data_IF_175021897867
#
_entry.id   IF_175021897867
#
_cell.length_a   1.000
_cell.length_b   1.000
_cell.length_c   1.000
_cell.angle_alpha   90.00
_cell.angle_beta   90.00
_cell.angle_gamma   90.00
#
_symmetry.space_group_name_H-M   'P 1'
#
loop_
_entity.id
_entity.type
_entity.pdbx_description
1 polymer ?
#
# COMPACT_ATOMS: atom_id res chain seq x y z
N UNK A 1 42.06 62.36 -18.01
CA UNK A 1 42.26 61.69 -19.26
C UNK A 1 40.96 61.28 -19.82
N UNK A 2 40.50 61.35 -21.10
CA UNK A 2 39.90 60.70 -22.09
C UNK A 2 39.58 59.06 -21.81
N UNK A 3 38.07 58.89 -22.03
CA UNK A 3 36.94 57.68 -22.52
C UNK A 3 38.12 57.43 -23.68
N UNK A 4 37.50 56.73 -25.03
CA UNK A 4 36.35 55.45 -24.63
C UNK A 4 37.19 54.24 -25.40
N UNK A 5 36.50 52.96 -24.87
CA UNK A 5 35.98 51.85 -26.48
C UNK A 5 36.24 50.04 -25.99
N UNK A 6 35.50 49.38 -26.30
CA UNK A 6 34.59 49.23 -27.04
C UNK A 6 34.08 47.76 -27.33
N UNK A 7 32.80 47.31 -27.06
CA UNK A 7 32.16 45.89 -27.82
C UNK A 7 32.99 44.50 -27.14
N UNK A 8 31.84 43.19 -27.44
CA UNK A 8 30.54 43.44 -28.09
C UNK A 8 30.31 42.19 -28.10
N UNK A 9 28.57 41.88 -27.78
CA UNK A 9 28.05 40.61 -28.38
C UNK A 9 28.34 39.24 -28.09
N UNK A 10 27.12 38.91 -27.43
CA UNK A 10 26.85 37.00 -27.48
C UNK A 10 25.51 37.04 -27.74
N UNK A 11 24.47 37.66 -28.46
CA UNK A 11 23.05 37.55 -28.40
C UNK A 11 22.46 35.88 -28.64
N UNK A 12 21.71 35.52 -27.89
CA UNK A 12 20.46 34.52 -27.85
C UNK A 12 20.95 33.16 -27.60
N UNK A 13 20.29 32.75 -26.76
CA UNK A 13 19.42 31.28 -26.81
C UNK A 13 18.17 31.35 -25.93
N UNK A 14 17.33 32.35 -26.04
CA UNK A 14 16.06 32.69 -25.50
C UNK A 14 15.26 31.81 -26.06
N UNK A 15 15.10 30.63 -27.00
CA UNK A 15 14.12 30.05 -27.68
C UNK A 15 14.36 28.96 -27.72
N UNK A 16 15.38 27.86 -27.09
CA UNK A 16 15.05 26.72 -27.16
C UNK A 16 14.63 26.28 -25.94
N UNK A 17 13.98 27.18 -24.56
CA UNK A 17 13.59 26.90 -23.88
C UNK A 17 12.06 26.56 -23.80
N UNK A 18 11.39 27.02 -24.91
CA UNK A 18 9.76 27.03 -24.89
C UNK A 18 9.60 25.52 -26.37
N UNK A 19 10.75 25.21 -26.68
CA UNK A 19 10.48 23.94 -27.58
C UNK A 19 10.17 22.44 -27.02
N UNK A 20 10.76 22.61 -25.72
CA UNK A 20 10.91 21.16 -25.00
C UNK A 20 9.61 21.23 -24.21
N UNK A 21 8.79 22.40 -23.95
CA UNK A 21 7.69 22.17 -22.93
C UNK A 21 6.31 22.00 -23.81
N UNK A 22 6.26 22.50 -25.26
CA UNK A 22 5.31 21.34 -26.21
C UNK A 22 5.10 19.92 -26.33
N UNK A 23 7.03 19.61 -26.37
CA UNK A 23 6.77 18.08 -26.59
C UNK A 23 6.22 17.32 -25.25
N UNK A 24 6.11 17.44 -24.19
CA UNK A 24 6.00 17.10 -22.49
C UNK A 24 4.35 16.78 -22.63
N UNK A 25 3.65 17.47 -22.92
CA UNK A 25 2.08 17.75 -23.09
C UNK A 25 1.47 16.52 -23.58
N UNK A 26 2.09 16.03 -25.00
CA UNK A 26 1.43 15.03 -25.62
C UNK A 26 1.70 13.81 -25.14
N UNK A 27 2.59 13.30 -23.82
CA UNK A 27 2.41 11.86 -23.21
C UNK A 27 1.40 11.64 -22.47
N UNK A 28 0.73 12.77 -21.84
CA UNK A 28 -0.53 12.45 -21.06
C UNK A 28 -2.09 12.06 -21.87
N UNK A 29 -1.99 11.55 -23.20
CA UNK A 29 -3.08 10.71 -23.63
C UNK A 29 -2.67 9.42 -23.62
N UNK A 30 -2.21 8.40 -23.12
CA UNK A 30 -1.67 7.40 -22.83
C UNK A 30 -2.80 6.28 -21.73
N UNK A 31 -4.00 6.85 -21.54
CA UNK A 31 -4.72 6.61 -20.39
C UNK A 31 -6.30 6.28 -20.61
N UNK A 32 -6.32 5.14 -21.36
CA UNK A 32 -7.47 5.18 -21.41
C UNK A 32 -7.29 3.69 -22.10
N UNK A 33 -6.81 2.31 -21.24
CA UNK A 33 -7.56 1.24 -21.83
C UNK A 33 -7.07 -0.06 -20.47
N UNK A 34 -8.31 -0.30 -19.62
CA UNK A 34 -8.79 -2.05 -19.48
C UNK A 34 -9.74 -1.47 -19.08
N UNK A 35 -10.67 -2.12 -20.20
CA UNK A 35 -12.29 -3.38 -19.90
C UNK A 35 -12.61 -3.66 -18.30
N UNK A 36 -13.77 -3.08 -18.16
CA UNK A 36 -14.65 -3.76 -16.90
C UNK A 36 -14.30 -5.66 -17.49
N UNK A 37 -14.13 -6.12 -16.08
CA UNK A 37 -14.28 -7.61 -16.08
C UNK A 37 -14.06 -8.12 -13.91
N UNK A 38 -15.56 -7.61 -13.76
CA UNK A 38 -16.11 -8.43 -12.71
C UNK A 38 -16.13 -10.22 -13.01
N UNK A 39 -15.24 -10.85 -12.90
CA UNK A 39 -15.03 -12.17 -13.15
C UNK A 39 -14.39 -12.57 -12.43
N UNK A 40 -14.64 -13.89 -11.08
CA UNK A 40 -13.35 -14.23 -10.39
C UNK A 40 -12.40 -14.76 -10.72
N UNK A 41 -11.47 -13.76 -11.37
CA UNK A 41 -10.26 -14.48 -11.32
C UNK A 41 -9.70 -15.39 -10.45
N UNK A 42 -9.54 -16.63 -10.69
CA UNK A 42 -8.74 -17.53 -9.91
C UNK A 42 -7.52 -16.69 -10.06
N UNK A 43 -7.36 -16.01 -9.09
CA UNK A 43 -5.75 -15.52 -8.26
C UNK A 43 -5.50 -16.26 -7.41
N UNK A 44 -4.13 -16.90 -8.29
CA UNK A 44 -3.11 -17.54 -7.33
C UNK A 44 -2.87 -16.15 -6.53
N UNK A 45 -3.17 -16.58 -5.36
CA UNK A 45 -3.46 -15.63 -3.99
C UNK A 45 -1.92 -15.62 -3.73
N UNK A 46 -1.77 -14.27 -4.05
CA UNK A 46 0.24 -13.80 -4.08
C UNK A 46 0.24 -13.17 -2.74
N UNK A 47 -0.31 -13.30 -1.44
CA UNK A 47 -0.75 -12.82 -0.45
C UNK A 47 0.02 -13.62 0.98
N UNK A 48 1.06 -14.73 0.59
CA UNK A 48 1.78 -15.48 1.22
C UNK A 48 2.60 -14.48 2.07
N UNK A 49 3.06 -13.92 1.55
CA UNK A 49 3.99 -13.27 2.71
C UNK A 49 3.57 -12.29 3.57
N UNK A 50 2.11 -11.39 2.89
CA UNK A 50 1.01 -11.09 4.28
C UNK A 50 1.07 -12.18 5.21
N UNK A 51 0.64 -12.88 4.47
CA UNK A 51 0.12 -14.23 5.84
C UNK A 51 1.08 -14.90 7.06
N UNK A 52 2.38 -14.86 5.98
CA UNK A 52 3.28 -15.27 6.84
C UNK A 52 3.84 -13.95 8.09
N UNK A 53 3.86 -12.76 7.73
CA UNK A 53 3.80 -11.57 8.51
C UNK A 53 3.34 -11.82 9.63
N UNK A 54 1.60 -11.73 9.04
CA UNK A 54 0.51 -11.78 10.10
C UNK A 54 0.47 -12.81 11.11
N UNK A 55 0.76 -14.07 10.79
CA UNK A 55 0.89 -15.30 11.14
C UNK A 55 2.29 -15.05 12.12
N UNK A 56 3.56 -14.45 11.95
CA UNK A 56 4.56 -14.18 12.61
C UNK A 56 4.04 -13.35 13.87
N UNK A 57 3.21 -12.36 13.37
CA UNK A 57 2.68 -11.65 14.95
C UNK A 57 1.53 -12.26 15.84
N UNK A 58 0.63 -12.56 15.38
CA UNK A 58 -0.15 -13.71 16.26
C UNK A 58 1.02 -14.60 17.04
N UNK A 59 1.94 -15.38 16.70
CA UNK A 59 2.64 -16.33 17.45
C UNK A 59 3.72 -15.43 18.44
N UNK A 60 3.84 -13.80 18.11
CA UNK A 60 4.70 -13.35 19.31
C UNK A 60 3.69 -12.30 20.50
N UNK A 61 2.46 -12.58 20.16
CA UNK A 61 1.10 -12.34 20.52
C UNK A 61 0.80 -13.09 21.52
N UNK A 62 1.24 -14.71 20.88
CA UNK A 62 0.44 -15.71 21.90
C UNK A 62 -1.11 -15.91 21.77
N UNK A 63 -1.12 -15.59 20.62
CA UNK A 63 -2.80 -16.16 20.12
C UNK A 63 -2.71 -16.97 18.90
N UNK A 64 -1.95 -17.31 19.06
CA UNK A 64 -1.37 -18.77 18.13
C UNK A 64 -2.87 -20.31 18.63
N UNK A 65 -2.51 -19.66 20.05
CA UNK A 65 -3.64 -20.10 20.42
C UNK A 65 -4.78 -21.08 20.38
N UNK A 66 -5.69 -20.01 19.72
CA UNK A 66 -6.78 -19.18 19.95
C UNK A 66 -7.48 -19.68 17.55
N UNK A 67 -6.13 -20.31 17.17
CA UNK A 67 -6.44 -20.33 15.62
C UNK A 67 -6.34 -21.88 15.87
N UNK A 68 -6.89 -22.51 14.78
CA UNK A 68 -7.68 -23.39 14.32
C UNK A 68 -6.25 -24.61 13.38
N UNK A 69 -5.65 -23.38 12.51
CA UNK A 69 -5.22 -23.47 11.33
C UNK A 69 -3.37 -22.40 11.63
N UNK A 70 -2.76 -22.94 10.39
CA UNK A 70 -1.62 -22.02 10.49
C UNK A 70 -1.71 -20.68 9.24
N UNK A 71 -0.67 -20.52 8.92
CA UNK A 71 -1.28 -19.38 8.23
C UNK A 71 -1.64 -19.65 6.38
N UNK A 72 -1.79 -20.89 6.43
CA UNK A 72 -1.56 -21.50 4.81
C UNK A 72 -4.05 -20.68 4.58
N UNK A 73 -4.00 -21.23 5.47
CA UNK A 73 -5.75 -20.94 5.68
C UNK A 73 -6.10 -19.62 6.10
N UNK A 74 -5.15 -18.18 6.32
CA UNK A 74 -5.72 -17.08 6.14
C UNK A 74 -6.57 -16.89 5.00
N UNK A 75 -7.55 -15.91 5.73
CA UNK A 75 -8.26 -15.07 4.63
C UNK A 75 -7.54 -13.74 4.38
N UNK A 76 -7.19 -13.18 3.36
CA UNK A 76 -7.06 -11.78 3.23
C UNK A 76 -7.89 -10.94 2.73
N UNK A 77 -7.80 -9.72 3.11
CA UNK A 77 -9.33 -8.95 2.54
C UNK A 77 -8.53 -7.16 2.90
N UNK A 78 -8.69 -6.82 1.32
CA UNK A 78 -8.16 -5.28 1.78
C UNK A 78 -9.54 -4.05 1.94
N UNK A 79 -9.23 -3.60 2.96
CA UNK A 79 -10.04 -2.60 3.63
C UNK A 79 -9.72 -1.16 3.95
N UNK A 80 -10.56 -0.37 4.69
CA UNK A 80 -9.84 1.04 5.24
C UNK A 80 -9.86 1.10 6.50
N UNK A 81 -8.73 1.22 6.68
CA UNK A 81 -8.24 1.37 8.29
C UNK A 81 -9.07 2.22 9.37
N UNK A 82 -10.34 1.83 9.65
CA UNK A 82 -10.91 2.59 10.50
C UNK A 82 -10.79 2.26 12.11
N UNK A 83 -11.65 3.14 12.62
CA UNK A 83 -11.67 3.18 14.10
C UNK A 83 -11.54 1.84 15.08
N UNK A 84 -12.23 0.82 14.09
CA UNK A 84 -12.38 -0.89 15.00
C UNK A 84 -11.02 -1.22 14.87
N UNK A 85 -9.92 -0.72 14.34
CA UNK A 85 -8.76 -1.55 14.65
C UNK A 85 -8.19 -0.62 15.67
N UNK A 86 -6.66 -1.41 16.31
CA UNK A 86 -6.35 -1.17 17.32
C UNK A 86 -5.09 -0.77 16.55
N UNK A 87 -4.84 0.37 15.85
CA UNK A 87 -3.59 0.72 15.49
C UNK A 87 -2.00 1.42 15.93
N UNK A 88 -0.77 0.93 15.57
CA UNK A 88 -0.12 0.55 16.28
C UNK A 88 0.46 2.36 16.01
N UNK A 89 0.50 2.87 14.96
CA UNK A 89 0.59 4.21 14.37
C UNK A 89 -0.57 4.53 14.16
N UNK A 90 -0.99 5.92 14.40
CA UNK A 90 -2.23 6.73 13.72
C UNK A 90 -2.16 7.27 12.76
N UNK A 91 -0.78 7.11 12.11
CA UNK A 91 -0.95 7.98 10.16
C UNK A 91 -1.07 6.59 9.11
N UNK A 92 -1.69 5.86 9.86
CA UNK A 92 -2.51 4.60 9.09
C UNK A 92 -3.97 4.48 9.08
N UNK A 93 -4.28 6.06 9.25
CA UNK A 93 -5.57 5.95 10.10
C UNK A 93 -6.54 6.25 8.67
N UNK A 94 -7.58 6.05 8.17
CA UNK A 94 -8.14 5.90 6.73
C UNK A 94 -7.58 5.29 5.96
N UNK A 95 -6.01 5.20 5.58
CA UNK A 95 -5.77 4.36 4.68
C UNK A 95 -6.31 3.00 3.95
N UNK A 96 -6.05 2.65 2.95
CA UNK A 96 -6.02 1.23 2.70
C UNK A 96 -5.13 -0.05 3.43
N UNK A 97 -5.38 -0.64 3.74
CA UNK A 97 -4.60 -1.62 4.34
C UNK A 97 -5.16 -3.39 4.12
N UNK A 98 -4.02 -4.42 4.38
CA UNK A 98 -4.73 -5.83 4.12
C UNK A 98 -5.06 -6.06 5.65
N UNK A 99 -6.38 -6.80 5.49
CA UNK A 99 -6.39 -7.23 6.91
C UNK A 99 -6.73 -8.95 6.60
N UNK A 100 -5.76 -9.79 7.66
CA UNK A 100 -5.67 -11.32 7.72
C UNK A 100 -6.58 -11.42 8.75
N UNK A 101 -7.45 -12.96 8.50
CA UNK A 101 -8.46 -13.18 9.12
C UNK A 101 -7.91 -14.81 9.19
N UNK A 102 -7.88 -15.20 10.76
CA UNK A 102 -7.70 -16.67 10.75
C UNK A 102 -9.04 -17.66 11.60
N UNK A 103 -9.21 -18.61 11.09
CA UNK A 103 -10.07 -19.43 11.67
C UNK A 103 -9.89 -20.04 12.78
N UNK A 104 -10.93 -19.68 13.78
CA UNK A 104 -10.84 -19.98 15.34
C UNK A 104 -11.31 -21.23 15.65
N UNK A 105 -10.26 -22.01 16.76
CA UNK A 105 -10.74 -23.44 17.34
C UNK A 105 -11.96 -22.98 17.94
N UNK A 106 -12.89 -24.23 17.79
CA UNK A 106 -14.39 -24.57 18.44
C UNK A 106 -14.02 -23.96 20.06
N UNK A 107 -15.28 -23.31 20.15
CA UNK A 107 -15.60 -23.34 21.50
C UNK A 107 -14.27 -22.05 22.80
N UNK A 108 -13.42 -21.29 22.06
CA UNK A 108 -12.95 -20.13 22.80
C UNK A 108 -13.69 -19.13 22.89
N UNK A 109 -13.44 -18.75 24.21
CA UNK A 109 -14.10 -17.08 25.12
C UNK A 109 -13.32 -16.40 24.05
N UNK A 110 -12.57 -16.37 23.62
CA UNK A 110 -12.18 -14.90 22.67
C UNK A 110 -11.37 -15.43 21.25
N UNK A 111 -11.54 -15.30 19.86
CA UNK A 111 -11.01 -15.81 18.94
C UNK A 111 -9.57 -14.76 18.83
N UNK A 112 -9.18 -15.49 17.78
CA UNK A 112 -7.92 -15.08 16.82
C UNK A 112 -8.26 -13.26 16.71
N UNK A 113 -7.48 -12.78 17.00
CA UNK A 113 -7.52 -11.15 16.20
C UNK A 113 -7.19 -11.06 14.82
N UNK A 114 -7.89 -10.48 14.09
CA UNK A 114 -7.97 -10.27 13.03
C UNK A 114 -6.27 -8.86 12.79
N UNK A 115 -5.57 -9.37 12.07
CA UNK A 115 -4.48 -8.65 11.87
C UNK A 115 -4.47 -7.80 10.85
N UNK A 116 -3.80 -6.41 10.85
CA UNK A 116 -3.82 -5.24 10.10
C UNK A 116 -2.71 -4.76 9.06
N UNK A 117 -2.26 -5.38 8.20
CA UNK A 117 -1.06 -4.93 7.54
C UNK A 117 -0.84 -4.01 6.35
N UNK A 118 0.16 -3.10 6.27
CA UNK A 118 0.34 -2.40 5.29
C UNK A 118 0.25 -2.84 3.84
N UNK A 119 -0.26 -2.39 3.43
CA UNK A 119 -0.15 -2.96 1.67
C UNK A 119 0.81 -2.81 1.15
N UNK A 120 1.77 -1.84 1.39
CA UNK A 120 2.75 -1.52 0.67
C UNK A 120 4.19 -2.23 0.82
N UNK A 121 4.50 -2.12 2.63
CA UNK A 121 5.76 -2.48 3.31
C UNK A 121 5.01 -3.69 3.40
N UNK A 122 4.21 -4.45 3.51
CA UNK A 122 3.57 -5.92 4.34
C UNK A 122 4.00 -5.49 6.09
N UNK A 123 4.20 -4.70 6.49
CA UNK A 123 4.76 -4.70 8.09
C UNK A 123 3.22 -4.60 8.88
N UNK A 124 2.84 -5.02 10.08
CA UNK A 124 1.77 -5.13 10.83
C UNK A 124 1.71 -3.56 11.46
N UNK A 125 0.52 -3.13 11.55
CA UNK A 125 0.31 -1.69 11.63
C UNK A 125 -0.74 -1.81 12.67
N UNK A 126 -1.36 -3.04 12.74
CA UNK A 126 -2.39 -2.99 14.28
C UNK A 126 -3.55 -4.31 14.01
N UNK A 127 -4.15 -4.38 15.00
CA UNK A 127 -4.87 -5.50 14.80
C UNK A 127 -6.40 -5.46 15.55
N UNK A 128 -7.34 -5.96 15.41
CA UNK A 128 -8.93 -5.31 15.72
C UNK A 128 -9.19 -7.15 16.41
N UNK A 129 -9.18 -6.73 18.14
CA UNK A 129 -9.91 -8.18 18.89
C UNK A 129 -10.99 -8.74 19.02
N UNK A 130 -10.81 -10.03 18.96
CA UNK A 130 -12.41 -10.37 18.41
C UNK A 130 -12.65 -11.33 19.34
N UNK A 131 -14.42 -10.97 19.46
CA UNK A 131 -15.23 -10.90 20.94
C UNK A 131 -15.11 -13.00 21.19
#
# INVERSE_FOLDING_TARGET
MLRPSNGTRGWGKVKYSYFFLIVLSAILVAGCANKTSLEPTDHVDNYDDVRVVAWAYVKEKGWDTTAEDDWHSADVKETIADNRYVLLDKKYKNQEVLVVSFKDVKNVVTGTPEIVVDSNTYEVIGYMPTE
#
